data_IF_114976367430
#
_entry.id   IF_114976367430
#
_cell.length_a   1.000
_cell.length_b   1.000
_cell.length_c   1.000
_cell.angle_alpha   90.00
_cell.angle_beta   90.00
_cell.angle_gamma   90.00
#
_symmetry.space_group_name_H-M   'P 1'
#
loop_
_entity.id
_entity.type
_entity.pdbx_description
1 polymer ?
#
# COMPACT_ATOMS: atom_id res chain seq x y z
N UNK A 1 -13.19 -3.85 -30.38
CA UNK A 1 -12.88 -4.85 -29.44
C UNK A 1 -13.05 -3.93 -27.93
N UNK A 2 -14.45 -4.06 -27.31
CA UNK A 2 -14.90 -3.61 -26.40
C UNK A 2 -13.94 -4.48 -25.01
N UNK A 3 -13.10 -3.74 -24.24
CA UNK A 3 -12.67 -4.84 -22.72
C UNK A 3 -11.75 -4.06 -22.27
N UNK A 4 -12.42 -2.90 -21.21
CA UNK A 4 -12.03 -2.74 -19.69
C UNK A 4 -12.29 -3.24 -18.46
N UNK A 5 -12.99 -3.74 -18.31
CA UNK A 5 -14.12 -3.75 -16.89
C UNK A 5 -14.82 -5.52 -17.10
N UNK A 6 -14.60 -6.28 -17.21
CA UNK A 6 -15.00 -7.95 -17.62
C UNK A 6 -14.34 -8.58 -16.77
N UNK A 7 -15.22 -8.64 -15.36
CA UNK A 7 -15.81 -10.17 -14.24
C UNK A 7 -14.94 -9.53 -13.22
N UNK A 8 -15.60 -8.20 -12.22
CA UNK A 8 -15.79 -7.84 -10.62
C UNK A 8 -16.99 -8.31 -10.60
N UNK A 9 -17.30 -10.05 -10.32
CA UNK A 9 -18.53 -10.37 -9.68
C UNK A 9 -18.25 -10.44 -7.55
N UNK A 10 -19.10 -9.51 -7.56
CA UNK A 10 -19.63 -8.92 -6.16
C UNK A 10 -20.71 -10.07 -5.61
N UNK A 11 -20.22 -11.68 -4.93
CA UNK A 11 -21.32 -12.04 -4.52
C UNK A 11 -21.71 -11.64 -2.81
N UNK A 12 -22.62 -11.02 -2.76
CA UNK A 12 -23.27 -10.88 -1.73
C UNK A 12 -24.15 -11.99 -1.23
N UNK A 13 -23.48 -13.08 -0.08
CA UNK A 13 -24.00 -13.94 0.06
C UNK A 13 -25.28 -13.36 1.31
N UNK A 14 -26.48 -13.27 0.89
CA UNK A 14 -27.23 -13.02 1.98
C UNK A 14 -27.95 -14.31 2.93
N UNK A 15 -27.24 -14.64 4.05
CA UNK A 15 -27.92 -15.77 4.93
C UNK A 15 -29.10 -15.83 5.08
N UNK A 16 -30.13 -16.29 4.53
CA UNK A 16 -31.27 -16.54 4.75
C UNK A 16 -31.68 -17.82 5.70
N UNK A 17 -31.08 -17.71 7.22
CA UNK A 17 -31.41 -18.78 8.03
C UNK A 17 -30.99 -17.87 9.66
N UNK A 18 -31.76 -17.84 10.47
CA UNK A 18 -31.20 -17.74 11.85
C UNK A 18 -30.46 -16.41 12.62
N UNK A 19 -31.04 -15.51 13.20
CA UNK A 19 -29.91 -14.73 13.95
C UNK A 19 -29.26 -13.37 12.93
N UNK A 20 -30.35 -12.04 13.09
CA UNK A 20 -29.35 -10.98 12.75
C UNK A 20 -28.40 -10.48 13.00
N UNK A 21 -27.38 -11.04 12.27
CA UNK A 21 -25.74 -10.73 12.55
C UNK A 21 -25.91 -9.56 12.01
N UNK A 22 -25.32 -8.31 12.45
CA UNK A 22 -25.08 -6.51 11.73
C UNK A 22 -23.81 -7.01 12.00
N UNK A 23 -23.30 -7.54 9.97
CA UNK A 23 -21.96 -7.91 9.69
C UNK A 23 -21.83 -6.39 9.48
N UNK A 24 -20.26 -6.01 10.13
CA UNK A 24 -20.21 -4.46 9.47
C UNK A 24 -19.98 -5.00 8.28
N UNK A 25 -20.10 -4.37 7.29
CA UNK A 25 -19.64 -4.02 5.91
C UNK A 25 -18.63 -3.42 5.92
N UNK A 26 -17.50 -4.11 5.20
CA UNK A 26 -16.08 -3.74 5.12
C UNK A 26 -15.88 -2.60 4.61
N UNK A 27 -15.63 -1.59 6.00
CA UNK A 27 -15.30 0.03 4.60
C UNK A 27 -14.10 -0.28 4.77
N UNK A 28 -13.88 -0.69 3.34
CA UNK A 28 -12.86 -0.09 2.43
C UNK A 28 -12.64 1.64 2.68
N UNK A 29 -11.88 1.53 3.40
CA UNK A 29 -11.14 2.97 3.45
C UNK A 29 -9.97 3.11 2.22
N UNK A 30 -9.86 4.63 1.47
CA UNK A 30 -8.90 5.18 0.43
C UNK A 30 -7.59 4.72 1.74
N UNK A 31 -6.59 4.34 1.05
CA UNK A 31 -5.03 4.27 1.20
C UNK A 31 -4.99 5.95 0.36
N UNK A 32 -4.66 6.69 1.89
CA UNK A 32 -3.59 8.30 1.25
C UNK A 32 -2.44 8.48 1.54
N UNK A 33 -1.84 8.09 0.36
CA UNK A 33 -0.13 8.09 0.23
C UNK A 33 0.26 9.68 0.61
N UNK A 34 1.03 9.65 1.10
CA UNK A 34 1.67 11.56 1.01
C UNK A 34 2.29 12.03 -0.48
N UNK A 35 1.88 13.28 -1.01
CA UNK A 35 2.11 13.57 -2.02
C UNK A 35 3.61 13.53 -2.88
N UNK A 36 3.89 12.89 -3.98
CA UNK A 36 5.87 12.70 -3.95
C UNK A 36 6.75 13.72 -3.45
N UNK A 37 6.13 14.97 -3.81
CA UNK A 37 6.74 16.13 -2.94
C UNK A 37 6.98 15.83 -1.45
N UNK A 38 6.01 15.23 -0.88
CA UNK A 38 6.45 15.25 0.78
C UNK A 38 7.38 14.01 1.17
N UNK A 39 7.26 12.82 0.17
CA UNK A 39 8.47 11.81 0.09
C UNK A 39 9.98 12.66 -0.15
N UNK A 40 9.86 13.30 -1.38
CA UNK A 40 11.04 14.09 -1.66
C UNK A 40 11.35 15.06 -0.79
N UNK A 41 11.17 15.52 0.00
CA UNK A 41 11.93 15.79 1.45
C UNK A 41 12.33 14.98 2.46
N UNK A 42 11.80 13.90 2.57
CA UNK A 42 12.22 12.87 3.25
C UNK A 42 13.61 12.46 3.00
N UNK A 43 13.44 12.30 2.08
CA UNK A 43 14.15 11.62 0.86
C UNK A 43 15.47 12.68 0.70
N UNK A 44 15.29 13.65 0.91
CA UNK A 44 16.59 14.82 0.72
C UNK A 44 17.00 14.82 2.37
N UNK A 45 16.19 15.12 3.02
CA UNK A 45 17.02 14.78 4.29
C UNK A 45 17.37 12.90 4.84
N UNK A 46 16.93 12.13 4.58
CA UNK A 46 17.50 11.23 4.90
C UNK A 46 18.80 10.97 3.59
N UNK A 47 18.78 10.67 2.59
CA UNK A 47 19.98 10.24 1.83
C UNK A 47 20.06 11.46 0.67
N UNK A 48 19.85 13.10 0.89
CA UNK A 48 20.33 13.62 0.07
C UNK A 48 19.68 14.01 -1.07
N UNK A 49 18.54 13.32 -1.28
CA UNK A 49 17.69 13.06 -2.23
C UNK A 49 18.21 11.53 -3.48
N UNK A 50 18.84 10.93 -2.86
CA UNK A 50 19.52 9.93 -3.99
C UNK A 50 18.36 8.50 -3.45
N UNK A 51 17.47 8.29 -4.64
CA UNK A 51 17.12 7.46 -4.09
C UNK A 51 17.27 5.96 -4.49
N UNK A 52 18.70 6.17 -5.25
CA UNK A 52 19.54 4.88 -5.56
C UNK A 52 20.65 4.47 -4.80
N UNK A 53 20.98 4.79 -3.48
CA UNK A 53 21.90 4.94 -2.68
C UNK A 53 21.80 3.58 -1.93
N UNK A 54 23.08 2.83 -2.16
CA UNK A 54 23.02 1.50 -1.42
C UNK A 54 24.71 1.84 -1.15
N UNK A 55 24.98 2.09 0.24
CA UNK A 55 26.43 1.98 0.49
C UNK A 55 27.18 1.31 0.68
N UNK A 56 26.29 -0.56 1.07
CA UNK A 56 26.53 -1.35 2.02
C UNK A 56 26.63 -0.95 3.39
N UNK A 57 25.76 -0.35 3.81
CA UNK A 57 25.60 -0.05 5.76
C UNK A 57 24.28 -0.94 5.85
N UNK A 58 23.62 -1.40 5.25
CA UNK A 58 22.53 -2.28 5.41
C UNK A 58 20.79 -1.82 5.03
N UNK A 59 21.31 -0.11 4.83
CA UNK A 59 20.28 0.43 4.34
C UNK A 59 20.23 0.99 2.90
N UNK A 60 18.87 1.08 2.13
CA UNK A 60 18.89 1.51 0.84
C UNK A 60 17.65 2.30 0.74
N UNK A 61 17.79 2.75 -0.85
CA UNK A 61 17.31 4.20 -1.41
C UNK A 61 16.86 5.29 -0.13
N UNK A 62 16.39 5.69 -1.18
CA UNK A 62 16.10 7.65 -0.87
C UNK A 62 15.33 8.03 1.17
N UNK A 63 14.56 6.71 1.64
CA UNK A 63 14.40 7.01 2.87
C UNK A 63 15.09 5.69 3.70
N UNK A 64 16.36 5.10 3.28
CA UNK A 64 16.96 4.54 4.25
C UNK A 64 16.45 3.06 4.61
N UNK A 65 15.44 2.47 4.34
CA UNK A 65 15.10 1.35 4.50
C UNK A 65 15.95 0.58 4.79
N UNK A 66 15.71 -0.76 5.57
CA UNK A 66 16.53 -2.02 5.52
C UNK A 66 15.61 -3.10 4.21
N UNK A 67 16.39 -3.50 4.27
CA UNK A 67 16.15 -5.01 3.06
C UNK A 67 14.25 -5.64 3.99
N UNK A 68 14.67 -6.12 5.42
CA UNK A 68 13.18 -6.27 6.31
C UNK A 68 12.83 -6.10 6.24
N UNK A 69 12.58 -4.57 6.54
CA UNK A 69 11.47 -3.50 6.73
C UNK A 69 10.71 -3.36 4.82
N UNK A 70 11.43 -3.71 4.21
CA UNK A 70 10.97 -3.78 2.75
C UNK A 70 10.28 -4.65 2.46
N UNK A 71 10.81 -5.71 2.53
CA UNK A 71 9.70 -6.80 2.54
C UNK A 71 8.61 -7.16 3.18
N UNK A 72 8.76 -6.71 4.64
CA UNK A 72 7.44 -6.43 4.99
C UNK A 72 6.35 -5.49 5.07
N UNK A 73 6.75 -4.87 4.19
CA UNK A 73 5.75 -3.63 3.96
C UNK A 73 5.35 -3.88 2.23
N UNK A 74 5.92 -5.06 1.97
CA UNK A 74 5.43 -5.43 0.66
C UNK A 74 6.36 -5.42 -0.59
N UNK A 75 7.75 -5.00 -0.82
CA UNK A 75 8.72 -5.65 -1.73
C UNK A 75 8.14 -4.77 -2.96
#
# INVERSE_FOLDING_TARGET
>A
MLNPFKNVRLALALGATGAAIVTPVALATTASAASVSTWDKVAACESSGDWSVNTGNGFSGGLQFTQSTWEEYGG
#
